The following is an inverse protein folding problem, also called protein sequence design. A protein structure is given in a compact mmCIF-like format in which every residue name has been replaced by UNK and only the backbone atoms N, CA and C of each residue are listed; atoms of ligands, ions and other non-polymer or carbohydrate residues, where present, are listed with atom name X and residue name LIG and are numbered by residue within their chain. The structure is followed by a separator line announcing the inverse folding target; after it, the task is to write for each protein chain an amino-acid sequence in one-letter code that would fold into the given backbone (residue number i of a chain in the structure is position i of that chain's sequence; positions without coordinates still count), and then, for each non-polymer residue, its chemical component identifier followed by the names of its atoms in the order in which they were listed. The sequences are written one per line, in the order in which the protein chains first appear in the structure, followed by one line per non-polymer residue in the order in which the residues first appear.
data_IF_863683309084
#
_entry.id   IF_863683309084
#
_cell.length_a   1.000
_cell.length_b   1.000
_cell.length_c   1.000
_cell.angle_alpha   90.00
_cell.angle_beta   90.00
_cell.angle_gamma   90.00
#
_symmetry.space_group_name_H-M   'P 1'
#
loop_
_entity.id
_entity.type
_entity.pdbx_description
1 polymer ?
#
# COMPACT_ATOMS: atom_id res chain seq x y z
N UNK A 1 -34.76 -48.02 -45.78
CA UNK A 1 -34.20 -47.10 -46.06
C UNK A 1 -33.87 -46.46 -44.72
N UNK A 2 -32.98 -46.22 -43.75
CA UNK A 2 -32.96 -45.55 -42.48
C UNK A 2 -32.03 -44.12 -42.64
N UNK A 3 -32.91 -43.21 -41.91
CA UNK A 3 -32.34 -41.96 -42.20
C UNK A 3 -31.73 -41.72 -40.67
N UNK A 4 -30.57 -41.54 -40.95
CA UNK A 4 -29.32 -41.40 -39.48
C UNK A 4 -29.60 -39.77 -39.48
N UNK A 5 -29.91 -39.65 -38.48
CA UNK A 5 -29.86 -37.94 -38.03
C UNK A 5 -28.59 -37.51 -36.84
N UNK A 6 -28.23 -36.86 -37.57
CA UNK A 6 -26.81 -36.40 -36.87
C UNK A 6 -27.15 -35.02 -35.90
N UNK A 7 -27.09 -35.64 -34.50
CA UNK A 7 -27.41 -34.22 -33.84
C UNK A 7 -25.96 -33.66 -33.03
N UNK A 8 -25.93 -32.58 -33.75
CA UNK A 8 -24.99 -31.46 -33.58
C UNK A 8 -25.21 -30.71 -32.09
N UNK A 9 -24.43 -31.72 -31.28
CA UNK A 9 -24.25 -30.93 -29.80
C UNK A 9 -23.16 -30.00 -29.82
N UNK A 10 -23.85 -28.67 -30.33
CA UNK A 10 -22.80 -27.60 -29.93
C UNK A 10 -22.58 -27.23 -28.62
N UNK A 11 -21.55 -27.64 -28.22
CA UNK A 11 -20.90 -27.42 -26.63
C UNK A 11 -20.95 -25.33 -26.76
N UNK A 12 -21.69 -25.02 -26.35
CA UNK A 12 -21.46 -23.00 -25.95
C UNK A 12 -20.90 -23.52 -24.76
N UNK A 13 -19.30 -22.68 -25.10
CA UNK A 13 -18.89 -22.63 -23.88
C UNK A 13 -18.99 -21.19 -23.44
N UNK A 14 -19.84 -20.91 -22.30
CA UNK A 14 -19.64 -20.23 -21.18
C UNK A 14 -18.46 -19.44 -20.92
N UNK A 15 -18.01 -18.36 -21.71
CA UNK A 15 -16.85 -17.88 -21.03
C UNK A 15 -17.33 -17.15 -19.83
N UNK A 16 -17.56 -17.52 -19.07
CA UNK A 16 -17.56 -16.61 -17.13
C UNK A 16 -16.57 -15.78 -17.24
N UNK A 17 -16.97 -14.65 -17.09
CA UNK A 17 -15.36 -13.49 -16.50
C UNK A 17 -14.94 -14.25 -15.87
N UNK A 18 -13.44 -14.24 -15.76
CA UNK A 18 -12.31 -14.65 -15.21
C UNK A 18 -12.24 -13.38 -14.20
N UNK A 19 -12.96 -13.41 -13.34
CA UNK A 19 -12.66 -13.02 -11.58
C UNK A 19 -11.31 -13.38 -10.99
N UNK A 20 -10.08 -12.03 -11.06
CA UNK A 20 -9.54 -12.23 -10.05
C UNK A 20 -9.66 -12.74 -9.28
N UNK A 21 -8.91 -14.23 -9.23
CA UNK A 21 -9.04 -14.62 -7.33
C UNK A 21 -8.31 -14.22 -6.20
N UNK A 22 -8.69 -13.89 -5.08
CA UNK A 22 -7.59 -13.39 -4.34
C UNK A 22 -7.58 -14.51 -3.19
N UNK A 23 -6.73 -14.88 -2.68
CA UNK A 23 -5.48 -13.57 -3.17
C UNK A 23 -4.82 -13.71 -4.17
N UNK A 24 -3.89 -11.95 -5.08
CA UNK A 24 -3.77 -12.46 -6.00
C UNK A 24 -2.61 -12.57 -6.28
N UNK A 25 -1.49 -12.85 -5.78
CA UNK A 25 -0.28 -14.13 -5.44
C UNK A 25 -0.86 -15.46 -4.79
N UNK A 26 -0.15 -16.27 -4.99
CA UNK A 26 -0.64 -17.85 -4.48
C UNK A 26 0.50 -18.53 -4.20
N UNK A 27 1.64 -17.93 -4.66
CA UNK A 27 2.86 -18.97 -4.91
C UNK A 27 3.95 -18.47 -4.09
N UNK A 28 3.79 -17.34 -2.98
CA UNK A 28 4.90 -17.04 -2.15
C UNK A 28 3.76 -15.91 -0.67
N UNK A 29 4.02 -15.65 0.57
CA UNK A 29 3.37 -15.01 1.23
C UNK A 29 4.14 -13.84 0.86
N UNK A 30 3.26 -12.69 0.54
CA UNK A 30 3.20 -11.25 0.20
C UNK A 30 2.26 -9.92 1.45
N UNK A 31 2.52 -9.02 1.50
CA UNK A 31 2.02 -7.96 2.36
C UNK A 31 1.93 -6.65 2.14
N UNK A 32 1.51 -5.56 2.21
CA UNK A 32 1.55 -3.96 2.06
C UNK A 32 1.72 -3.76 0.96
N UNK A 33 0.16 -3.48 -0.35
CA UNK A 33 0.36 -3.86 -1.45
C UNK A 33 0.30 -1.80 -1.70
N UNK A 34 1.42 -1.97 -2.81
CA UNK A 34 1.80 -0.55 -3.36
C UNK A 34 1.68 -0.91 -4.75
N UNK A 35 0.16 -0.53 -5.06
CA UNK A 35 -0.12 -0.43 -6.68
C UNK A 35 0.49 0.85 -6.87
N UNK A 36 0.77 1.07 -8.36
CA UNK A 36 0.93 2.24 -9.38
C UNK A 36 0.76 2.31 -10.53
N UNK A 37 0.41 2.64 -11.34
CA UNK A 37 -0.05 2.76 -12.80
C UNK A 37 0.74 3.18 -13.64
N UNK A 38 1.60 3.31 -14.49
CA UNK A 38 2.42 4.16 -15.25
C UNK A 38 2.15 3.04 -17.24
N UNK A 39 1.58 3.95 -18.25
CA UNK A 39 1.85 3.75 -19.47
C UNK A 39 0.87 1.91 -19.54
N UNK A 40 -0.40 2.76 -19.32
CA UNK A 40 -1.52 1.62 -18.99
C UNK A 40 -1.29 -0.05 -18.34
N UNK A 41 0.42 -0.34 -17.76
CA UNK A 41 0.21 -1.25 -16.76
C UNK A 41 0.22 -1.03 -15.63
N UNK A 42 -0.29 -1.33 -14.78
CA UNK A 42 -0.66 -1.77 -13.04
C UNK A 42 0.69 -2.34 -12.73
N UNK A 43 1.45 -2.07 -12.14
CA UNK A 43 2.33 -2.38 -11.30
C UNK A 43 2.35 -2.39 -9.60
N UNK A 44 2.18 -3.71 -9.33
CA UNK A 44 1.98 -4.01 -7.58
C UNK A 44 3.40 -4.56 -6.93
N UNK A 45 4.15 -3.24 -6.15
CA UNK A 45 5.08 -4.00 -5.44
C UNK A 45 4.53 -4.48 -4.00
N UNK A 46 5.14 -5.25 -3.32
CA UNK A 46 4.77 -5.83 -2.45
C UNK A 46 5.82 -6.11 -1.31
N UNK A 47 5.70 -6.02 0.01
CA UNK A 47 6.32 -6.35 0.96
C UNK A 47 6.51 -7.85 0.52
N UNK A 48 7.39 -8.82 1.13
CA UNK A 48 7.65 -10.76 1.25
C UNK A 48 8.36 -11.27 2.32
N UNK A 49 6.83 -11.66 2.87
CA UNK A 49 6.93 -12.27 4.43
C UNK A 49 7.65 -13.54 4.07
N UNK A 50 8.43 -13.77 4.83
CA UNK A 50 9.53 -15.11 4.76
C UNK A 50 8.27 -16.61 5.13
N UNK A 51 9.44 -17.18 4.73
CA UNK A 51 8.04 -18.79 4.53
C UNK A 51 8.35 -19.06 6.05
N UNK A 52 7.23 -19.47 6.84
CA UNK A 52 7.63 -20.03 8.38
C UNK A 52 7.88 -18.90 9.58
N UNK A 53 7.18 -17.45 9.10
CA UNK A 53 7.60 -16.76 9.65
C UNK A 53 7.10 -16.45 11.06
N UNK A 54 7.04 -16.29 12.19
CA UNK A 54 6.63 -15.91 13.57
C UNK A 54 6.46 -14.68 13.78
N UNK A 55 7.26 -13.54 12.92
CA UNK A 55 7.47 -12.53 13.31
C UNK A 55 7.77 -11.73 12.11
N UNK A 56 7.62 -10.29 12.03
CA UNK A 56 7.91 -9.70 10.53
C UNK A 56 9.03 -9.78 9.88
N UNK A 57 9.44 -10.43 9.48
CA UNK A 57 10.83 -11.15 8.90
C UNK A 57 10.41 -10.83 7.52
N UNK A 58 11.05 -9.91 6.46
CA UNK A 58 10.92 -9.45 5.12
C UNK A 58 12.54 -8.94 5.05
N UNK A 59 12.91 -9.14 4.03
CA UNK A 59 14.30 -8.94 3.26
C UNK A 59 14.55 -7.99 1.95
N UNK A 60 13.21 -7.88 1.03
CA UNK A 60 12.85 -7.84 -0.21
C UNK A 60 11.36 -7.40 -0.20
N UNK A 61 11.49 -6.77 -1.54
CA UNK A 61 10.02 -6.25 -2.24
C UNK A 61 9.61 -7.16 -3.50
N UNK A 62 8.73 -7.96 -3.80
CA UNK A 62 8.53 -8.28 -4.92
C UNK A 62 7.90 -7.15 -5.82
N UNK A 63 7.55 -7.30 -7.42
CA UNK A 63 6.86 -6.57 -8.00
C UNK A 63 6.20 -7.53 -8.98
N UNK A 64 4.90 -7.18 -9.13
CA UNK A 64 4.21 -7.90 -9.97
C UNK A 64 3.25 -6.74 -10.88
N UNK A 65 2.87 -7.65 -12.16
CA UNK A 65 2.30 -6.73 -12.94
C UNK A 65 0.75 -6.91 -14.15
N UNK A 66 0.18 -6.15 -14.02
CA UNK A 66 -1.26 -6.72 -14.73
C UNK A 66 -1.66 -5.81 -16.09
N UNK A 67 -2.32 -5.79 -17.04
CA UNK A 67 -2.96 -5.27 -17.47
C UNK A 67 -4.20 -5.13 -17.77
N UNK A 68 -4.55 -6.17 -17.43
CA UNK A 68 -6.49 -6.80 -16.62
C UNK A 68 -6.71 -7.07 -15.63
N UNK A 69 -5.90 -6.90 -14.78
CA UNK A 69 -6.30 -7.20 -13.63
C UNK A 69 -6.62 -8.78 -13.21
N UNK A 70 -7.13 -9.87 -13.94
CA UNK A 70 -6.47 -10.97 -13.96
C UNK A 70 -5.52 -11.85 -14.05
N UNK A 71 -4.84 -11.72 -15.21
CA UNK A 71 -3.41 -11.79 -15.69
C UNK A 71 -2.39 -11.09 -14.71
N UNK A 72 -1.40 -11.92 -13.77
CA UNK A 72 -0.38 -11.14 -13.33
C UNK A 72 1.38 -11.59 -13.53
N UNK A 73 1.94 -11.36 -13.51
CA UNK A 73 3.48 -11.56 -14.00
C UNK A 73 4.21 -11.48 -12.91
N UNK A 74 4.84 -12.29 -12.36
CA UNK A 74 6.00 -11.88 -11.49
C UNK A 74 7.23 -11.94 -12.14
N UNK A 75 7.76 -10.37 -11.43
CA UNK A 75 9.33 -10.32 -11.59
C UNK A 75 10.13 -10.45 -10.59
N UNK A 76 9.53 -11.18 -9.82
CA UNK A 76 10.84 -11.05 -8.54
C UNK A 76 10.97 -10.19 -7.41
N UNK A 77 12.06 -10.36 -7.27
CA UNK A 77 12.57 -9.29 -6.10
C UNK A 77 13.24 -8.01 -6.92
N UNK A 78 12.67 -6.64 -6.96
CA UNK A 78 13.37 -5.32 -7.27
C UNK A 78 14.16 -4.88 -6.56
N UNK A 79 14.04 -4.68 -5.26
CA UNK A 79 14.60 -3.91 -4.34
C UNK A 79 14.73 -4.70 -2.68
N UNK A 80 16.16 -4.41 -1.90
CA UNK A 80 15.78 -5.03 -1.20
C UNK A 80 16.72 -4.25 -0.05
N UNK A 81 16.10 -4.69 1.07
CA UNK A 81 17.08 -3.46 2.45
C UNK A 81 18.22 -3.57 1.94
N UNK A 82 19.03 -4.25 1.30
CA UNK A 82 20.78 -4.53 1.19
C UNK A 82 20.98 -3.39 0.72
N UNK A 83 20.07 -2.74 -0.88
CA UNK A 83 20.17 -1.78 -1.25
C UNK A 83 20.76 -0.64 -0.46
N UNK A 84 20.50 -0.59 0.49
CA UNK A 84 20.71 0.63 1.25
C UNK A 84 21.92 0.27 2.45
N UNK A 85 23.41 0.76 2.38
CA UNK A 85 24.80 0.36 2.37
C UNK A 85 24.54 0.64 4.14
N UNK A 86 23.14 1.64 4.53
CA UNK A 86 23.30 1.79 6.37
C UNK A 86 22.12 1.29 7.26
N UNK A 87 21.03 0.34 6.42
CA UNK A 87 20.31 -0.41 6.34
C UNK A 87 20.85 -1.87 6.88
N UNK A 88 20.31 -2.42 8.02
CA UNK A 88 20.39 -4.13 8.50
C UNK A 88 19.46 -4.86 8.37
N UNK A 89 18.11 -4.45 7.93
CA UNK A 89 17.01 -5.47 7.49
C UNK A 89 15.54 -4.65 7.49
N UNK A 90 14.96 -5.92 8.26
CA UNK A 90 13.37 -4.93 7.61
C UNK A 90 12.78 -4.30 6.84
N UNK A 91 12.44 -5.19 5.24
CA UNK A 91 12.00 -4.11 4.16
C UNK A 91 10.55 -4.06 4.54
N UNK A 92 10.20 -3.60 5.12
CA UNK A 92 8.45 -3.73 5.52
C UNK A 92 7.64 -2.69 4.32
N UNK A 93 6.33 -2.26 4.55
CA UNK A 93 5.65 -1.63 3.83
C UNK A 93 6.38 -0.39 2.84
N UNK A 94 6.61 -0.68 1.17
CA UNK A 94 6.76 0.59 0.87
C UNK A 94 5.73 1.09 -0.05
N UNK A 95 6.12 2.17 -0.69
CA UNK A 95 5.77 3.22 -2.16
C UNK A 95 6.39 3.50 -2.59
N UNK A 96 5.86 3.24 -4.23
CA UNK A 96 6.98 3.80 -5.48
C UNK A 96 5.71 4.39 -6.05
N UNK A 97 6.58 5.65 -6.47
CA UNK A 97 5.47 6.78 -7.29
C UNK A 97 6.74 7.09 -8.54
N UNK A 98 6.14 7.49 -9.57
CA UNK A 98 6.77 7.75 -10.76
C UNK A 98 6.46 10.02 -10.74
N UNK A 99 7.54 10.17 -10.95
CA UNK A 99 8.01 11.42 -11.29
C UNK A 99 8.88 11.83 -12.33
N UNK A 100 8.79 12.50 -13.77
CA UNK A 100 9.67 12.77 -14.93
C UNK A 100 10.43 11.96 -15.21
N UNK A 101 9.56 10.60 -15.43
CA UNK A 101 10.44 9.25 -15.91
C UNK A 101 11.27 8.43 -15.15
N UNK A 102 11.37 8.95 -13.90
CA UNK A 102 12.11 8.95 -12.62
C UNK A 102 11.54 7.88 -11.79
N UNK A 103 11.45 6.70 -11.10
CA UNK A 103 10.72 6.68 -10.21
C UNK A 103 11.55 5.95 -8.74
N UNK A 104 10.75 6.48 -7.65
CA UNK A 104 10.93 6.91 -6.41
C UNK A 104 10.37 5.86 -5.52
N UNK A 105 11.09 4.88 -4.93
CA UNK A 105 10.37 3.82 -4.19
C UNK A 105 11.41 4.25 -2.39
N UNK A 106 10.21 4.54 -1.91
CA UNK A 106 10.28 5.15 -0.44
C UNK A 106 10.27 3.94 0.42
N UNK A 107 10.72 3.81 1.43
CA UNK A 107 11.52 2.62 2.24
C UNK A 107 11.64 2.40 3.54
N UNK A 108 10.69 1.56 4.49
CA UNK A 108 11.36 2.20 6.01
C UNK A 108 11.87 0.70 6.05
N UNK A 109 13.18 0.55 6.77
CA UNK A 109 14.32 -0.33 6.80
C UNK A 109 14.71 -0.04 8.50
N UNK A 110 15.47 -1.36 8.94
CA UNK A 110 16.15 -0.71 10.05
C UNK A 110 17.20 -0.63 9.62
N UNK A 111 17.69 1.09 10.61
CA UNK A 111 19.17 1.79 10.35
C UNK A 111 20.16 0.87 11.31
N UNK A 112 21.31 0.58 10.73
CA UNK A 112 22.20 0.13 11.71
C UNK A 112 22.86 0.99 13.01
N UNK A 113 22.86 1.84 12.54
CA UNK A 113 23.37 3.52 13.35
C UNK A 113 22.61 3.32 14.84
N UNK A 114 21.12 3.43 14.55
CA UNK A 114 20.38 3.67 15.74
C UNK A 114 19.52 2.44 16.04
N UNK A 115 19.70 0.91 15.10
CA UNK A 115 18.57 -0.10 15.52
C UNK A 115 17.03 0.47 15.92
N UNK A 116 16.98 1.36 14.97
CA UNK A 116 15.50 1.55 15.35
C UNK A 116 14.95 1.89 13.27
N UNK A 117 13.86 2.24 12.88
CA UNK A 117 13.26 2.15 11.69
C UNK A 117 13.71 3.43 11.13
N UNK A 118 14.11 3.64 9.58
CA UNK A 118 13.97 5.01 8.94
C UNK A 118 13.72 4.49 7.59
N UNK A 119 13.06 5.91 7.05
CA UNK A 119 12.71 5.60 5.52
C UNK A 119 14.18 6.39 4.66
N UNK A 120 14.18 5.17 4.04
CA UNK A 120 14.96 5.69 2.71
C UNK A 120 14.08 5.65 1.95
N UNK A 121 14.90 6.03 0.35
CA UNK A 121 14.55 6.37 -0.77
C UNK A 121 15.50 5.89 -1.83
N UNK A 122 15.05 4.87 -2.90
CA UNK A 122 15.87 4.21 -3.85
C UNK A 122 15.13 5.15 -5.17
N UNK A 123 15.90 5.20 -6.13
CA UNK A 123 15.61 5.84 -7.64
C UNK A 123 15.89 5.24 -8.85
N UNK A 124 15.37 4.75 -9.56
CA UNK A 124 15.48 3.66 -10.91
C UNK A 124 15.13 4.66 -12.13
N UNK A 125 15.73 4.84 -13.19
CA UNK A 125 14.78 5.10 -14.87
C UNK A 125 13.97 3.90 -15.07
N UNK A 126 13.41 2.96 -13.94
CA UNK A 126 12.49 1.88 -14.76
C UNK A 126 11.76 1.44 -13.42
N UNK A 127 10.50 1.05 -13.85
CA UNK A 127 9.69 0.66 -12.27
C UNK A 127 10.15 -0.71 -12.05
N UNK A 128 10.87 -1.67 -12.84
CA UNK A 128 11.46 -2.65 -12.79
C UNK A 128 13.03 -2.48 -12.27
N UNK A 129 13.14 -1.34 -11.91
CA UNK A 129 14.68 -1.24 -11.40
C UNK A 129 16.06 -1.25 -12.12
N UNK A 130 17.49 -1.18 -11.91
CA UNK A 130 17.66 -1.71 -10.79
C UNK A 130 17.45 -0.01 -9.70
N UNK A 131 17.38 -0.33 -9.14
CA UNK A 131 16.94 0.58 -7.92
C UNK A 131 18.06 1.03 -7.20
N UNK A 132 19.07 2.33 -7.15
CA UNK A 132 19.84 2.89 -6.30
C UNK A 132 19.85 3.82 -5.31
N UNK A 133 20.49 3.58 -4.03
CA UNK A 133 19.68 4.70 -2.83
C UNK A 133 21.17 5.97 -3.18
N UNK A 134 20.58 6.84 -4.13
CA UNK A 134 21.03 7.97 -4.04
C UNK A 134 21.87 8.89 -2.85
N UNK A 135 21.45 8.93 -1.73
CA UNK A 135 21.43 9.43 -0.47
C UNK A 135 22.88 9.13 0.45
N UNK A 136 22.48 7.46 0.67
CA UNK A 136 23.67 6.97 1.27
C UNK A 136 23.58 6.84 2.92
N UNK A 137 22.04 7.28 3.19
CA UNK A 137 21.74 7.80 4.42
C UNK A 137 20.29 7.57 4.68
N UNK A 138 19.44 7.71 5.56
CA UNK A 138 17.96 7.77 5.38
C UNK A 138 17.88 9.20 5.39
N UNK A 139 16.33 9.09 4.38
CA UNK A 139 15.62 10.25 4.54
C UNK A 139 14.52 10.68 4.92
N UNK A 140 14.55 9.88 6.37
CA UNK A 140 13.68 10.50 7.62
C UNK A 140 14.31 9.24 8.38
N UNK A 141 15.12 9.77 9.84
CA UNK A 141 15.51 9.13 11.16
C UNK A 141 14.85 9.73 12.22
N UNK A 142 13.70 9.64 12.36
CA UNK A 142 12.99 10.35 13.73
C UNK A 142 13.16 9.70 15.01
N UNK A 143 13.30 9.06 15.30
CA UNK A 143 13.22 7.60 15.96
C UNK A 143 11.27 7.78 16.51
N UNK A 144 10.23 7.98 15.91
CA UNK A 144 9.07 8.16 16.28
C UNK A 144 8.46 6.82 15.16
N UNK A 145 8.79 5.86 15.23
CA UNK A 145 7.66 5.29 14.20
C UNK A 145 7.76 5.31 13.18
N UNK A 146 9.16 5.93 12.36
CA UNK A 146 9.39 6.03 10.79
C UNK A 146 9.14 4.62 9.78
N UNK A 147 7.99 4.58 9.41
CA UNK A 147 7.46 3.04 8.64
C UNK A 147 6.15 3.72 7.98
N UNK A 148 6.15 2.75 6.69
CA UNK A 148 4.89 2.60 5.97
C UNK A 148 4.67 4.11 5.12
N UNK A 149 5.76 4.41 4.95
CA UNK A 149 6.32 5.68 4.11
C UNK A 149 4.82 5.54 2.91
N UNK A 150 3.83 6.60 2.46
CA UNK A 150 3.17 6.98 1.86
C UNK A 150 3.18 8.44 0.67
N UNK A 151 3.55 8.48 -0.64
CA UNK A 151 4.09 9.71 -1.40
C UNK A 151 2.63 10.02 -1.80
N UNK A 152 2.31 11.34 -2.01
CA UNK A 152 0.84 11.97 -2.77
C UNK A 152 1.99 13.02 -3.81
N UNK A 153 1.95 12.94 -4.98
CA UNK A 153 1.65 14.36 -5.67
C UNK A 153 0.67 14.52 -6.15
N UNK A 154 0.59 15.98 -6.03
CA UNK A 154 -0.89 16.84 -5.46
C UNK A 154 -0.65 17.42 -7.38
N UNK A 155 -1.91 17.86 -7.93
CA UNK A 155 -1.89 18.32 -9.14
C UNK A 155 -1.07 19.64 -9.45
N UNK A 156 -1.10 20.51 -8.45
CA UNK A 156 0.05 21.64 -8.63
C UNK A 156 1.52 21.04 -8.84
N UNK A 157 1.94 20.03 -8.60
CA UNK A 157 3.30 19.25 -8.59
C UNK A 157 4.08 19.36 -7.25
N UNK A 158 3.14 19.63 -6.23
CA UNK A 158 3.78 19.55 -5.24
C UNK A 158 3.70 17.81 -4.43
N UNK A 159 5.10 17.49 -3.94
CA UNK A 159 4.39 16.05 -3.09
C UNK A 159 4.67 16.15 -1.95
N UNK A 160 4.39 15.12 -0.87
CA UNK A 160 3.82 15.05 0.15
C UNK A 160 4.06 13.65 0.48
N UNK A 161 4.85 13.22 1.31
CA UNK A 161 5.41 11.72 2.39
C UNK A 161 4.81 12.09 3.39
N UNK A 162 3.89 11.09 3.70
CA UNK A 162 3.04 10.77 5.22
C UNK A 162 4.01 9.34 5.50
N UNK A 163 3.58 9.11 6.71
CA UNK A 163 3.90 7.99 7.31
C UNK A 163 3.79 7.75 8.86
N UNK A 164 3.86 6.23 9.49
CA UNK A 164 4.36 6.37 10.50
C UNK A 164 3.14 5.36 11.77
N UNK A 165 3.75 5.49 12.65
CA UNK A 165 2.92 4.30 13.75
C UNK A 165 3.86 4.74 15.10
N UNK A 166 2.77 4.71 16.57
CA UNK A 166 1.17 4.87 16.24
C UNK A 166 0.82 6.11 16.08
N UNK A 167 1.73 7.29 15.58
CA UNK A 167 1.31 8.57 15.19
C UNK A 167 1.46 8.70 13.77
N UNK A 168 0.80 9.64 12.88
CA UNK A 168 0.76 9.87 11.45
C UNK A 168 1.87 10.99 11.59
N UNK A 169 2.67 11.18 10.53
CA UNK A 169 3.42 12.12 10.26
C UNK A 169 3.55 12.70 8.58
N UNK A 170 3.72 13.91 8.19
CA UNK A 170 4.55 14.66 6.85
C UNK A 170 5.32 15.34 7.14
N UNK A 171 6.02 15.05 5.63
CA UNK A 171 6.71 16.50 5.25
C UNK A 171 6.41 16.87 3.58
N UNK A 172 6.83 18.16 3.30
CA UNK A 172 6.90 18.40 2.06
C UNK A 172 7.72 17.72 0.95
N UNK A 173 8.05 17.23 0.29
CA UNK A 173 9.28 16.86 -0.31
C UNK A 173 9.51 18.11 -1.21
N UNK A 174 11.07 18.52 -1.84
CA UNK A 174 11.66 19.12 -2.47
C UNK A 174 11.22 18.41 -3.92
N UNK A 175 11.36 18.92 -5.37
CA UNK A 175 11.33 18.48 -6.44
C UNK A 175 12.25 18.43 -6.93
N UNK A 176 13.40 17.53 -6.17
CA UNK A 176 14.03 16.37 -5.98
C UNK A 176 13.39 15.00 -6.28
N UNK A 177 12.89 15.17 -4.92
CA UNK A 177 11.93 13.93 -4.78
C UNK A 177 12.54 13.11 -3.23
N UNK A 178 13.92 13.60 -3.26
CA UNK A 178 14.97 12.44 -2.05
C UNK A 178 15.48 14.03 -0.85
N UNK A 179 14.96 14.99 -0.97
CA UNK A 179 15.05 16.11 0.23
C UNK A 179 13.49 16.19 0.31
N UNK A 180 13.84 17.04 1.48
CA UNK A 180 12.06 17.78 2.18
C UNK A 180 13.15 19.16 3.12
N UNK A 181 11.65 20.06 3.20
CA UNK A 181 12.33 21.12 4.10
C UNK A 181 11.58 21.03 4.75
N UNK A 182 12.05 22.09 6.10
CA UNK A 182 11.37 22.30 7.45
C UNK A 182 11.18 21.08 8.26
N UNK A 183 9.93 21.22 9.55
CA UNK A 183 10.26 20.21 10.42
C UNK A 183 9.20 19.17 9.69
N UNK A 184 9.29 18.00 10.37
CA UNK A 184 8.21 16.71 10.27
C UNK A 184 7.08 17.36 11.68
N UNK A 185 5.98 17.63 10.68
CA UNK A 185 5.13 17.65 11.00
C UNK A 185 4.17 16.63 11.98
N UNK A 186 3.69 16.44 13.14
CA UNK A 186 2.50 15.34 12.87
C UNK A 186 1.29 15.79 12.94
N UNK A 187 0.33 15.17 12.43
CA UNK A 187 -0.84 14.87 11.46
C UNK A 187 -1.66 15.33 13.37
N UNK A 188 -2.90 16.04 13.55
CA UNK A 188 -3.64 16.44 14.79
C UNK A 188 -4.29 15.13 14.95
N UNK A 189 -4.27 13.84 16.05
CA UNK A 189 -4.59 12.51 16.10
C UNK A 189 -5.80 13.04 17.32
N UNK A 190 -6.48 13.48 16.48
CA UNK A 190 -8.46 13.60 17.58
C UNK A 190 -9.19 12.89 17.10
N UNK A 191 -10.13 12.81 17.70
CA UNK A 191 -11.36 11.75 17.36
C UNK A 191 -12.26 12.48 16.15
N UNK A 192 -12.10 13.74 16.16
CA UNK A 192 -12.74 14.12 14.81
C UNK A 192 -12.01 13.26 13.72
N UNK A 193 -10.77 13.42 13.63
CA UNK A 193 -9.92 13.12 12.39
C UNK A 193 -9.40 12.12 12.37
N UNK A 194 -9.93 10.75 13.41
CA UNK A 194 -9.67 9.46 13.14
C UNK A 194 -10.21 8.97 13.99
N UNK A 195 -11.73 9.46 14.61
CA UNK A 195 -12.22 8.85 15.23
C UNK A 195 -12.23 7.87 16.66
N UNK A 196 -13.06 7.79 17.36
CA UNK A 196 -12.97 7.73 18.83
C UNK A 196 -12.44 5.97 18.82
N UNK A 197 -11.17 6.08 19.48
CA UNK A 197 -10.71 4.64 20.10
C UNK A 197 -11.25 4.31 22.02
N UNK A 198 -11.72 3.43 21.64
CA UNK A 198 -12.00 2.80 23.11
C UNK A 198 -10.73 2.03 23.93
N UNK A 199 -10.94 1.80 25.01
CA UNK A 199 -9.99 1.16 25.77
C UNK A 199 -8.36 1.78 26.14
N UNK A 200 -7.21 1.41 25.90
CA UNK A 200 -6.03 2.28 26.18
C UNK A 200 -5.71 3.34 25.38
N UNK A 201 -6.44 4.38 25.75
CA UNK A 201 -5.99 5.91 24.56
C UNK A 201 -4.63 6.63 25.15
N UNK A 202 -3.68 6.31 26.21
CA UNK A 202 -2.71 7.01 26.17
C UNK A 202 -2.12 7.00 25.35
N UNK A 203 -1.08 5.49 24.48
CA UNK A 203 -0.43 5.69 23.48
C UNK A 203 -0.89 5.94 22.13
N UNK A 204 -2.23 5.26 22.13
CA UNK A 204 -3.40 5.57 20.48
C UNK A 204 -4.40 6.55 20.57
N UNK A 205 -4.64 7.54 20.60
CA UNK A 205 -5.65 8.21 20.88
C UNK A 205 -6.74 8.02 20.28
N UNK A 206 -6.59 7.59 19.03
CA UNK A 206 -7.70 7.71 18.21
C UNK A 206 -7.27 6.17 17.66
N UNK A 207 -8.38 6.01 16.45
CA UNK A 207 -8.43 4.33 15.83
C UNK A 207 -7.24 4.04 14.55
N UNK A 208 -6.57 4.94 14.77
CA UNK A 208 -5.35 5.34 13.34
C UNK A 208 -4.16 4.43 14.26
N UNK A 209 -3.49 3.42 13.66
CA UNK A 209 -2.49 2.42 13.76
C UNK A 209 -1.32 3.12 13.17
N UNK A 210 -1.51 2.70 11.60
CA UNK A 210 -0.10 2.50 11.13
C UNK A 210 -0.73 2.81 9.06
N UNK A 211 -0.13 2.72 8.21
CA UNK A 211 -0.30 2.42 6.92
C UNK A 211 -1.46 3.65 6.32
N UNK A 212 -0.58 4.63 6.37
CA UNK A 212 -1.44 5.93 5.52
C UNK A 212 -1.58 5.55 4.15
N UNK A 213 -1.77 5.96 3.67
CA UNK A 213 -2.34 6.16 1.93
C UNK A 213 -3.41 7.38 1.81
N UNK A 214 -2.51 8.31 1.13
CA UNK A 214 -2.95 9.41 0.77
C UNK A 214 -3.70 9.52 -0.99
N UNK A 215 -4.90 10.20 -1.10
CA UNK A 215 -5.58 9.40 -2.39
C UNK A 215 -6.70 10.48 -2.70
N UNK A 216 -6.53 11.40 -3.95
CA UNK A 216 -7.53 12.17 -4.55
C UNK A 216 -8.39 12.02 -5.30
N UNK A 217 -9.89 12.22 -5.12
CA UNK A 217 -10.56 11.79 -6.00
C UNK A 217 -11.57 13.32 -6.25
N UNK A 218 -11.78 13.94 -7.20
CA UNK A 218 -12.34 15.03 -7.46
C UNK A 218 -11.54 16.08 -6.60
N UNK A 219 -12.65 17.27 -5.95
CA UNK A 219 -11.69 17.96 -4.84
C UNK A 219 -11.94 17.36 -3.47
N UNK A 220 -11.65 16.04 -3.28
CA UNK A 220 -11.77 15.35 -1.76
C UNK A 220 -10.60 14.68 -1.87
N UNK A 221 -9.48 15.26 -0.54
CA UNK A 221 -8.76 13.85 -0.03
C UNK A 221 -8.78 13.12 0.72
N UNK A 222 -8.76 11.90 0.87
CA UNK A 222 -8.91 10.79 1.26
C UNK A 222 -7.37 10.14 1.96
N UNK A 223 -7.50 10.19 3.66
CA UNK A 223 -6.31 9.71 4.22
C UNK A 223 -6.95 8.38 4.35
N UNK A 224 -5.90 7.44 4.13
CA UNK A 224 -6.93 5.80 4.08
C UNK A 224 -5.80 5.11 5.36
N UNK A 225 -6.40 4.33 6.22
CA UNK A 225 -5.20 3.85 7.03
C UNK A 225 -5.61 2.83 7.49
N UNK A 226 -4.67 1.83 8.48
CA UNK A 226 -4.96 0.85 9.14
C UNK A 226 -5.27 1.41 10.59
N UNK A 227 -6.50 0.61 11.06
CA UNK A 227 -7.36 1.13 12.26
C UNK A 227 -7.72 0.13 12.97
N UNK A 228 -7.37 0.77 14.47
CA UNK A 228 -7.19 -0.06 15.31
C UNK A 228 -8.56 0.02 16.49
N UNK A 229 -8.87 -0.89 17.45
CA UNK A 229 -7.63 -1.73 18.41
C UNK A 229 -7.39 -2.91 16.98
N UNK A 230 -6.39 -3.53 17.49
CA UNK A 230 -5.99 -4.63 16.86
C UNK A 230 -6.64 -6.11 16.98
N UNK A 231 -7.18 -6.64 16.17
CA UNK A 231 -7.15 -6.96 14.73
C UNK A 231 -7.48 -5.94 13.46
N UNK A 232 -6.94 -5.13 12.92
CA UNK A 232 -6.97 -3.90 12.18
C UNK A 232 -8.11 -4.16 11.11
N UNK A 233 -8.75 -3.07 11.07
CA UNK A 233 -9.86 -2.62 9.51
C UNK A 233 -8.74 -1.75 9.20
N UNK A 234 -9.43 -1.01 7.67
CA UNK A 234 -9.41 -0.40 6.99
C UNK A 234 -10.03 0.68 7.49
N UNK A 235 -9.75 2.35 8.34
CA UNK A 235 -10.46 3.33 8.10
C UNK A 235 -9.99 4.89 7.12
N UNK A 236 -10.87 5.47 6.84
CA UNK A 236 -10.46 6.53 5.59
C UNK A 236 -10.97 7.76 6.45
N UNK A 237 -10.14 9.55 6.04
CA UNK A 237 -10.70 10.52 6.52
C UNK A 237 -10.50 11.35 5.47
N UNK A 238 -11.22 12.33 5.23
CA UNK A 238 -11.20 13.47 4.29
C UNK A 238 -11.02 14.84 4.67
N UNK A 239 -10.58 15.47 3.63
CA UNK A 239 -10.04 16.45 4.02
C UNK A 239 -10.04 17.24 2.51
N UNK A 240 -10.27 18.56 2.51
CA UNK A 240 -10.56 19.70 1.36
C UNK A 240 -8.65 19.94 1.00
N UNK A 241 -7.92 19.75 1.70
CA UNK A 241 -6.58 19.94 1.88
C UNK A 241 -5.31 18.72 1.94
N UNK A 242 -4.19 18.26 1.55
CA UNK A 242 -3.56 16.92 1.29
C UNK A 242 -2.59 17.28 3.05
N UNK A 243 -3.42 18.14 3.53
CA UNK A 243 -2.71 18.61 4.80
C UNK A 243 -3.62 18.50 5.68
N UNK A 244 -5.08 18.28 5.67
CA UNK A 244 -6.04 18.39 6.86
C UNK A 244 -6.41 19.70 6.80
N UNK A 245 -7.40 20.35 7.64
CA UNK A 245 -7.92 19.08 9.04
C UNK A 245 -8.70 18.19 7.93
N UNK A 246 -8.39 16.65 9.04
CA UNK A 246 -8.54 15.48 8.55
C UNK A 246 -10.31 15.62 9.48
N UNK A 247 -11.09 14.70 8.58
CA UNK A 247 -12.51 14.17 9.29
C UNK A 247 -12.73 12.77 9.21
N UNK A 248 -12.67 12.22 9.77
CA UNK A 248 -13.16 10.92 10.17
C UNK A 248 -14.32 10.57 9.11
N UNK A 249 -14.12 9.53 8.09
CA UNK A 249 -15.08 9.30 7.56
C UNK A 249 -15.62 7.81 7.69
N UNK A 250 -15.18 7.16 8.40
CA UNK A 250 -15.49 5.93 9.11
C UNK A 250 -15.08 4.70 8.61
N UNK A 251 -15.43 3.25 8.52
CA UNK A 251 -14.90 2.27 8.69
C UNK A 251 -14.87 1.65 6.86
N UNK A 252 -13.43 1.81 5.89
CA UNK A 252 -13.82 1.66 5.16
C UNK A 252 -13.89 0.21 4.49
N UNK A 253 -13.39 -1.03 4.87
CA UNK A 253 -13.14 -2.27 5.08
C UNK A 253 -13.18 -3.07 6.64
N UNK A 254 -14.05 -3.49 6.82
CA UNK A 254 -13.92 -4.18 8.21
C UNK A 254 -12.61 -5.25 8.22
N UNK A 255 -11.85 -5.53 9.41
CA UNK A 255 -10.94 -6.65 9.97
C UNK A 255 -11.18 -7.47 8.32
N UNK A 256 -10.00 -8.04 8.53
CA UNK A 256 -10.23 -9.46 7.22
C UNK A 256 -9.27 -10.14 7.71
N UNK A 257 -9.75 -11.63 7.68
CA UNK A 257 -9.76 -12.89 8.47
C UNK A 257 -8.41 -13.49 8.19
N UNK A 258 -7.74 -13.98 9.73
CA UNK A 258 -6.67 -14.51 9.88
C UNK A 258 -5.06 -13.24 9.70
N UNK A 259 -5.34 -12.39 8.99
CA UNK A 259 -4.35 -11.25 9.52
C UNK A 259 -4.90 -10.67 10.72
N UNK A 260 -3.71 -9.97 11.62
CA UNK A 260 -3.98 -9.20 12.48
C UNK A 260 -3.66 -7.69 12.41
N UNK A 261 -2.67 -7.29 11.36
CA UNK A 261 -2.38 -6.34 10.65
C UNK A 261 -3.59 -6.14 8.88
N UNK A 262 -3.39 -4.90 8.68
CA UNK A 262 -3.76 -4.46 7.31
C UNK A 262 -3.22 -3.20 6.84
N UNK A 263 -3.37 -3.33 5.15
CA UNK A 263 -2.58 -2.09 4.87
C UNK A 263 -3.46 -1.65 3.35
N UNK A 264 -3.63 -0.54 3.13
CA UNK A 264 -4.40 -0.22 1.83
C UNK A 264 -3.49 0.14 0.79
N UNK A 265 -3.85 0.21 0.11
CA UNK A 265 -3.04 0.91 -1.54
C UNK A 265 -4.12 0.65 -2.37
N UNK A 266 -4.24 2.09 -2.69
CA UNK A 266 -5.94 2.23 -3.61
C UNK A 266 -4.92 3.23 -4.97
N UNK A 267 -6.12 2.77 -6.15
CA UNK A 267 -5.17 3.10 -7.77
C UNK A 267 -6.38 3.05 -8.44
N UNK A 268 -6.54 4.29 -8.85
CA UNK A 268 -7.51 4.25 -10.71
C UNK A 268 -6.81 3.90 -11.53
N UNK A 269 -7.54 2.59 -12.02
CA UNK A 269 -7.23 2.20 -13.40
C UNK A 269 -7.63 1.50 -14.58
N UNK A 270 -7.90 1.81 -15.32
CA UNK A 270 -9.05 1.36 -16.86
C UNK A 270 -10.57 2.12 -16.70
N UNK A 271 -10.79 3.22 -15.76
CA UNK A 271 -12.17 4.09 -15.22
C UNK A 271 -12.59 3.03 -14.04
N UNK A 272 -11.97 2.08 -13.51
CA UNK A 272 -12.25 1.73 -12.11
C UNK A 272 -10.97 2.06 -11.07
N UNK A 273 -12.17 1.88 -9.97
CA UNK A 273 -11.36 2.44 -8.57
C UNK A 273 -10.75 1.03 -8.06
N UNK A 274 -9.51 0.66 -7.51
CA UNK A 274 -9.18 -0.93 -6.55
C UNK A 274 -8.39 -0.68 -5.57
N UNK A 275 -9.14 -1.13 -4.50
CA UNK A 275 -8.57 -1.00 -3.06
C UNK A 275 -7.87 -2.35 -3.24
N UNK A 276 -6.48 -2.34 -3.14
CA UNK A 276 -5.53 -3.39 -2.47
C UNK A 276 -5.78 -2.93 -0.88
N UNK A 277 -5.17 -4.85 0.09
CA UNK A 277 -5.31 -5.03 0.77
C UNK A 277 -4.99 -6.46 1.18
N UNK A 278 -4.30 -6.51 2.37
CA UNK A 278 -3.74 -8.26 2.51
C UNK A 278 -4.40 -8.89 3.75
N UNK A 279 -4.81 -10.39 3.53
CA UNK A 279 -5.06 -10.80 4.65
C UNK A 279 -4.29 -12.21 4.94
N UNK A 280 -5.03 -13.19 6.09
CA UNK A 280 -3.70 -14.57 5.99
C UNK A 280 -4.77 -15.71 5.49
N UNK A 281 -5.59 -15.58 4.00
CA UNK A 281 -6.34 -16.55 3.18
C UNK A 281 -5.34 -17.57 2.92
N UNK A 282 -4.20 -17.78 2.64
CA UNK A 282 -3.59 -18.16 1.80
C UNK A 282 -3.46 -19.95 2.89
N UNK A 283 -3.17 -20.80 2.58
CA UNK A 283 -2.40 -22.53 3.24
C UNK A 283 -1.86 -22.02 3.96
N UNK A 284 -1.76 -22.17 5.49
CA UNK A 284 -0.36 -21.76 6.58
C UNK A 284 -0.23 -20.36 6.48
N UNK A 285 -1.45 -19.48 6.34
CA UNK A 285 -1.29 -17.54 6.58
C UNK A 285 -2.02 -17.30 7.45
N UNK A 286 -0.91 -16.26 7.99
CA UNK A 286 -1.61 -15.55 9.62
C UNK A 286 -0.90 -14.49 9.47
N UNK A 287 -0.82 -13.76 10.49
CA UNK A 287 -0.51 -12.30 10.17
C UNK A 287 1.18 -12.22 9.98
N UNK A 288 1.88 -12.75 10.09
CA UNK A 288 3.19 -12.78 9.69
C UNK A 288 3.84 -13.42 8.23
N UNK A 289 2.41 -13.81 7.63
CA UNK A 289 2.54 -15.35 6.81
C UNK A 289 1.15 -14.67 5.74
N UNK A 290 1.44 -12.94 5.40
CA UNK A 290 0.39 -12.50 4.84
C UNK A 290 0.02 -12.56 3.28
N UNK A 291 -0.89 -12.82 2.36
CA UNK A 291 -1.60 -12.27 1.32
C UNK A 291 -2.19 -11.11 0.84
N UNK A 292 -1.87 -10.73 -0.50
CA UNK A 292 -1.90 -9.41 -1.01
C UNK A 292 -3.37 -9.94 -2.18
N UNK A 293 -4.53 -9.40 -1.93
CA UNK A 293 -6.14 -9.50 -2.00
C UNK A 293 -5.93 -7.83 -3.16
N UNK A 294 -7.01 -8.24 -3.42
CA UNK A 294 -7.79 -6.56 -4.64
C UNK A 294 -8.89 -6.77 -4.09
N UNK A 295 -9.76 -5.79 -4.44
CA UNK A 295 -11.58 -5.88 -4.58
C UNK A 295 -11.20 -4.50 -5.29
N UNK A 296 -12.63 -4.27 -6.31
CA UNK A 296 -13.16 -3.07 -6.77
C UNK A 296 -13.72 -2.04 -5.80
N UNK A 297 -13.44 -1.03 -5.83
CA UNK A 297 -13.88 -0.17 -4.71
C UNK A 297 -15.25 0.63 -6.08
N UNK A 298 -16.84 0.38 -5.47
CA UNK A 298 -17.70 0.86 -5.62
C UNK A 298 -18.22 2.05 -5.05
N UNK A 299 -18.08 3.15 -5.81
CA UNK A 299 -19.15 4.37 -5.44
C UNK A 299 -20.09 4.62 -5.71
N UNK A 300 -20.96 3.67 -4.86
CA UNK A 300 -22.56 3.77 -5.28
C UNK A 300 -22.50 5.40 -5.52
N UNK A 301 -23.40 5.50 -6.50
CA UNK A 301 -24.03 7.03 -7.13
C UNK A 301 -24.69 7.28 -6.05
N UNK A 302 -24.34 8.91 -5.78
CA UNK A 302 -25.56 9.11 -4.37
C UNK A 302 -27.45 8.95 -5.39
N UNK A 303 -27.75 8.32 -4.30
CA UNK A 303 -29.07 8.72 -4.82
C UNK A 303 -29.51 10.23 -4.77
N UNK A 304 -28.94 11.17 -4.60
CA UNK A 304 -29.35 12.20 -4.52
C UNK A 304 -28.52 13.25 -5.68
N UNK A 305 -28.61 13.20 -7.09
CA UNK A 305 -28.55 14.30 -7.81
C UNK A 305 -29.15 14.43 -8.63
#
# INVERSE_FOLDING_TARGET
MSKNLFLSICLGICSLPAMAQNPIVQTMYTADPAPLVHNDVLYLYTSHDEDASTWFVMNDWKLYTTTDMVNWTDHGAVLSYKTFSWAKGDAWAMQCVERDGKFYAYVPVTSRATNSAAIGVAVSDSPYGPFIDPLGKPLVQSKKGDIDPTVFIDDDGQAYLYWGNPFCYYVKLNEDMISYEGDIVRVPMTEEAFGKREGNIKERPTLYEEGPWLYKRNDLYYLLWAGGPISEHLGYSTSKSPLGPWKYGGVLMPTEGRSFTNHPGIVDYKGNTYLFYHSGALPGGSGFTRSVCVCLLYTSPSPRD
#
